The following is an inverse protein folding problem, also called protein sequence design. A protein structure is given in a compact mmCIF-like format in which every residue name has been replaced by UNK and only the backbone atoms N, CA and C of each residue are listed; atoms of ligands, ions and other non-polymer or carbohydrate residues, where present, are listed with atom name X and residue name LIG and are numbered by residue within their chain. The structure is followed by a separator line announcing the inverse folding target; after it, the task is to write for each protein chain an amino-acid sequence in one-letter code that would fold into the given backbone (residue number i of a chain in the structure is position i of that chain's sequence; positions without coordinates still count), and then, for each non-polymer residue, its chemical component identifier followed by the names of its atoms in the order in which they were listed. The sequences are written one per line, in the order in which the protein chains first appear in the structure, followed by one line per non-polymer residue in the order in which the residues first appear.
data_IF_997576640220
#
_entry.id   IF_997576640220
#
_cell.length_a   1.000
_cell.length_b   1.000
_cell.length_c   1.000
_cell.angle_alpha   90.00
_cell.angle_beta   90.00
_cell.angle_gamma   90.00
#
_symmetry.space_group_name_H-M   'P 1'
#
loop_
_entity.id
_entity.type
_entity.pdbx_description
1 polymer ?
#
# COMPACT_ATOMS: atom_id res chain seq x y z
N UNK A 1 -11.85 -4.27 -1.36
CA UNK A 1 -12.76 -3.08 -0.96
C UNK A 1 -12.36 -2.43 0.15
N UNK A 2 -12.02 -1.42 0.58
CA UNK A 2 -10.99 -0.73 1.35
C UNK A 2 -12.25 -0.62 2.58
N UNK A 3 -12.48 -1.72 3.75
CA UNK A 3 -13.55 -0.98 4.60
C UNK A 3 -12.91 -0.08 5.78
N UNK A 4 -13.33 1.42 5.97
CA UNK A 4 -12.78 2.02 7.16
C UNK A 4 -13.60 1.39 8.17
N UNK A 5 -13.03 0.54 9.24
CA UNK A 5 -13.51 -0.06 10.45
C UNK A 5 -13.03 0.28 12.12
N UNK A 6 -13.48 -0.22 13.36
CA UNK A 6 -13.14 -0.33 13.79
C UNK A 6 -12.05 -1.26 14.19
N UNK A 7 -10.82 -1.49 14.49
CA UNK A 7 -10.24 -2.62 14.83
C UNK A 7 -10.47 -2.99 16.21
N UNK A 8 -10.81 -4.38 16.90
CA UNK A 8 -10.71 -4.71 17.83
C UNK A 8 -9.79 -5.07 18.55
N UNK A 9 -9.24 -4.98 19.87
CA UNK A 9 -7.90 -5.14 20.80
C UNK A 9 -7.37 -6.59 20.41
N UNK A 10 -7.82 -7.44 20.13
CA UNK A 10 -7.55 -8.97 19.42
C UNK A 10 -6.65 -8.79 18.03
N UNK A 11 -7.61 -8.12 17.11
CA UNK A 11 -6.70 -7.73 15.85
C UNK A 11 -5.40 -6.32 16.54
N UNK A 12 -5.54 -5.70 16.79
CA UNK A 12 -4.12 -4.42 17.31
C UNK A 12 -3.15 -5.42 17.98
N UNK A 13 -3.66 -6.30 18.50
CA UNK A 13 -2.38 -6.85 19.16
C UNK A 13 -1.57 -7.81 18.16
N UNK A 14 -2.57 -8.57 17.53
CA UNK A 14 -2.14 -9.70 16.76
C UNK A 14 -1.01 -9.34 15.96
N UNK A 15 -1.06 -7.81 15.36
CA UNK A 15 -0.30 -6.59 14.62
C UNK A 15 0.70 -6.58 15.06
N UNK A 16 1.17 -6.70 16.72
CA UNK A 16 2.50 -6.23 17.56
C UNK A 16 2.21 -5.15 17.86
N UNK A 17 1.26 -4.08 18.06
CA UNK A 17 1.14 -3.18 18.90
C UNK A 17 0.86 -3.30 20.48
N UNK A 18 1.78 -2.68 20.92
CA UNK A 18 1.53 -3.06 22.62
C UNK A 18 0.14 -2.72 23.48
N UNK A 19 -0.03 -3.28 24.13
CA UNK A 19 -1.31 -3.32 25.52
C UNK A 19 -1.44 -2.26 26.01
N UNK A 20 -0.09 -1.61 26.28
CA UNK A 20 -0.01 -0.69 27.16
C UNK A 20 -0.62 0.55 26.34
N UNK A 21 -0.34 1.04 24.98
CA UNK A 21 -0.60 1.84 23.94
C UNK A 21 -2.32 1.47 23.80
N UNK A 22 -2.88 0.24 23.42
CA UNK A 22 -4.10 0.35 22.86
C UNK A 22 -5.32 0.26 24.02
N UNK A 23 -4.16 0.04 25.67
CA UNK A 23 -5.27 0.30 26.49
C UNK A 23 -5.01 2.05 27.02
N UNK A 24 -4.84 2.67 26.20
CA UNK A 24 -4.60 4.03 26.42
C UNK A 24 -6.17 4.78 26.08
N UNK A 25 -6.29 5.56 26.75
CA UNK A 25 -7.87 6.58 26.59
C UNK A 25 -7.53 7.50 25.68
N UNK A 26 -6.82 7.83 25.65
CA UNK A 26 -6.71 8.46 24.05
C UNK A 26 -6.78 7.57 22.65
N UNK A 27 -6.14 6.43 23.03
CA UNK A 27 -5.51 5.58 21.38
C UNK A 27 -7.33 5.50 21.04
N UNK A 28 -7.00 5.81 19.58
CA UNK A 28 -8.21 5.53 18.35
C UNK A 28 -8.04 4.72 17.75
N UNK A 29 -8.91 3.54 17.69
CA UNK A 29 -8.94 2.27 16.99
C UNK A 29 -9.50 2.42 15.63
N UNK A 30 -9.69 3.72 15.14
CA UNK A 30 -10.08 3.51 14.18
C UNK A 30 -9.51 3.86 12.56
N UNK A 31 -9.70 3.26 11.76
CA UNK A 31 -8.77 2.99 10.40
C UNK A 31 -9.12 2.50 9.08
N UNK A 32 -8.63 2.21 8.26
CA UNK A 32 -8.80 1.05 7.04
C UNK A 32 -7.42 0.55 6.34
N UNK A 33 -7.47 -0.58 6.24
CA UNK A 33 -6.63 -1.16 5.40
C UNK A 33 -6.51 -1.17 3.79
N UNK A 34 -5.37 -0.80 3.19
CA UNK A 34 -5.63 -1.38 1.51
C UNK A 34 -5.33 -2.33 1.54
N UNK A 35 -6.16 -3.25 0.45
CA UNK A 35 -5.38 -4.53 0.08
C UNK A 35 -4.90 -4.81 -0.56
N UNK A 36 -3.56 -5.72 -0.72
CA UNK A 36 -2.02 -6.16 -1.10
C UNK A 36 -1.57 -4.49 -1.63
N UNK A 37 -1.07 -4.47 -0.71
CA UNK A 37 -0.81 -2.49 -0.76
C UNK A 37 0.80 -2.73 -0.58
N UNK A 38 1.42 -4.03 -0.31
CA UNK A 38 2.96 -4.60 -0.95
C UNK A 38 2.99 -5.08 -2.11
N UNK A 39 2.02 -5.77 -3.00
CA UNK A 39 1.93 -6.04 -4.54
C UNK A 39 2.21 -4.56 -4.73
N UNK A 40 3.39 -5.17 -6.17
CA UNK A 40 4.05 -4.14 -7.27
C UNK A 40 4.50 -4.71 -8.88
N UNK A 41 4.18 -4.53 -9.62
CA UNK A 41 4.80 -5.35 -10.86
C UNK A 41 6.24 -4.66 -11.27
N UNK A 42 7.31 -4.72 -10.32
CA UNK A 42 8.44 -4.57 -11.17
C UNK A 42 8.70 -4.47 -12.36
N UNK A 43 8.05 -5.15 -12.89
CA UNK A 43 8.82 -5.29 -14.52
C UNK A 43 8.25 -4.24 -15.48
N UNK A 44 7.21 -3.54 -15.10
CA UNK A 44 6.45 -2.70 -16.23
C UNK A 44 6.99 -1.21 -15.93
N UNK A 45 7.44 -1.85 -14.93
CA UNK A 45 8.29 -0.36 -14.16
C UNK A 45 10.15 -0.20 -14.34
N UNK A 46 10.37 -1.42 -14.74
CA UNK A 46 11.99 -1.62 -15.28
C UNK A 46 12.85 -1.67 -14.14
N UNK A 47 12.48 -2.23 -13.30
CA UNK A 47 12.41 -2.55 -11.69
C UNK A 47 13.40 -3.87 -11.62
N UNK A 48 14.41 -4.45 -10.93
CA UNK A 48 14.73 -5.60 -11.10
C UNK A 48 13.62 -6.15 -9.42
N UNK A 49 13.82 -7.46 -9.00
CA UNK A 49 12.96 -7.47 -8.11
C UNK A 49 13.40 -7.04 -6.32
N UNK A 50 14.82 -6.85 -6.34
CA UNK A 50 15.67 -6.94 -5.58
C UNK A 50 15.19 -5.01 -5.00
N UNK A 51 15.68 -4.76 -6.03
CA UNK A 51 14.95 -2.70 -6.19
C UNK A 51 13.91 -2.72 -5.47
N UNK A 52 12.78 -3.84 -6.02
CA UNK A 52 11.49 -3.12 -6.13
C UNK A 52 10.88 -3.34 -4.36
N UNK A 53 11.66 -4.73 -3.67
CA UNK A 53 11.33 -5.02 -2.21
C UNK A 53 12.28 -3.98 -1.19
N UNK A 54 13.79 -3.51 -2.15
CA UNK A 54 14.10 -2.18 -1.43
C UNK A 54 13.12 -0.37 -1.25
N UNK A 55 12.07 -0.63 -2.37
CA UNK A 55 11.43 0.86 -2.56
C UNK A 55 10.83 0.85 -0.98
N UNK A 56 10.13 2.10 -0.65
CA UNK A 56 9.35 2.55 0.11
C UNK A 56 7.99 2.19 -0.34
N UNK A 57 7.34 1.82 0.09
CA UNK A 57 5.56 1.04 -0.38
C UNK A 57 4.86 1.88 -1.06
N UNK A 58 4.83 3.25 -0.40
CA UNK A 58 3.85 4.55 -0.72
C UNK A 58 4.43 4.71 -2.21
N UNK A 59 5.69 4.90 -2.45
CA UNK A 59 6.23 5.14 -4.07
C UNK A 59 5.89 4.16 -5.08
N UNK A 60 5.67 3.25 -4.33
CA UNK A 60 5.21 1.68 -4.76
C UNK A 60 3.48 2.06 -5.38
N UNK A 61 3.08 2.43 -4.58
CA UNK A 61 1.43 2.45 -4.85
C UNK A 61 1.28 3.86 -5.72
N UNK A 62 2.26 5.00 -5.76
CA UNK A 62 1.90 5.97 -6.04
C UNK A 62 2.30 5.72 -7.75
N UNK A 63 3.84 5.16 -8.24
CA UNK A 63 3.58 4.26 -9.42
C UNK A 63 2.30 3.83 -10.22
N UNK A 64 1.69 3.05 -9.35
CA UNK A 64 0.52 2.23 -9.95
C UNK A 64 -0.51 2.95 -10.26
N UNK A 65 -0.88 4.05 -8.96
CA UNK A 65 -1.73 4.81 -9.31
C UNK A 65 -1.14 5.89 -10.64
N UNK A 66 -0.70 6.43 -10.56
CA UNK A 66 0.40 6.95 -12.24
C UNK A 66 -0.07 6.29 -13.02
N UNK A 67 0.36 4.91 -13.25
CA UNK A 67 -0.27 4.17 -14.25
C UNK A 67 -1.52 4.22 -14.64
N UNK A 68 -2.23 3.71 -13.76
CA UNK A 68 -3.97 3.32 -14.21
C UNK A 68 -4.30 5.47 -14.76
N UNK A 69 -4.13 6.10 -14.00
CA UNK A 69 -4.20 7.73 -14.46
C UNK A 69 -4.30 7.68 -15.97
N UNK A 70 -3.34 7.40 -15.96
CA UNK A 70 -2.58 7.54 -17.46
C UNK A 70 -3.04 6.82 -18.35
N UNK A 71 -3.77 5.61 -18.08
CA UNK A 71 -4.40 4.07 -18.51
C UNK A 71 -5.78 4.49 -18.98
N UNK A 72 -6.10 5.34 -18.11
CA UNK A 72 -7.63 6.04 -17.69
C UNK A 72 -8.11 7.19 -18.25
N UNK A 73 -7.07 7.80 -18.55
CA UNK A 73 -7.09 9.15 -19.18
C UNK A 73 -6.62 8.76 -20.90
N UNK A 74 -6.34 7.72 -21.56
CA UNK A 74 -6.51 7.00 -22.60
C UNK A 74 -5.07 7.15 -23.43
N UNK A 75 -3.81 7.29 -22.41
CA UNK A 75 -2.66 7.56 -22.83
C UNK A 75 -1.74 6.20 -22.21
N UNK A 76 -1.55 5.80 -23.71
CA UNK A 76 -0.90 4.23 -23.64
C UNK A 76 0.91 5.08 -23.21
N UNK A 77 1.54 4.58 -22.14
CA UNK A 77 2.73 4.68 -21.69
C UNK A 77 3.84 3.81 -23.51
N UNK A 78 4.24 4.88 -23.73
CA UNK A 78 4.94 4.92 -25.14
C UNK A 78 5.80 3.37 -25.07
N UNK A 79 5.74 2.71 -24.86
CA UNK A 79 6.57 1.30 -25.30
C UNK A 79 8.12 1.54 -25.76
N UNK A 80 9.35 1.48 -24.94
CA UNK A 80 10.45 2.23 -25.25
C UNK A 80 10.76 1.38 -26.74
N UNK A 81 11.28 2.14 -27.83
CA UNK A 81 11.59 1.70 -29.29
C UNK A 81 12.75 1.01 -28.71
N UNK A 82 13.80 -0.20 -29.29
CA UNK A 82 14.72 -0.79 -28.77
C UNK A 82 15.98 -0.17 -28.49
#
# INVERSE_FOLDING_TARGET
MNAAGRFTREELLAVGLDAAIIDDPHYVNIGTVLDNADCFDATLFGYSRQEAESMDPQQRLFLQAVWHALEHAGYAPRRRPP
#
